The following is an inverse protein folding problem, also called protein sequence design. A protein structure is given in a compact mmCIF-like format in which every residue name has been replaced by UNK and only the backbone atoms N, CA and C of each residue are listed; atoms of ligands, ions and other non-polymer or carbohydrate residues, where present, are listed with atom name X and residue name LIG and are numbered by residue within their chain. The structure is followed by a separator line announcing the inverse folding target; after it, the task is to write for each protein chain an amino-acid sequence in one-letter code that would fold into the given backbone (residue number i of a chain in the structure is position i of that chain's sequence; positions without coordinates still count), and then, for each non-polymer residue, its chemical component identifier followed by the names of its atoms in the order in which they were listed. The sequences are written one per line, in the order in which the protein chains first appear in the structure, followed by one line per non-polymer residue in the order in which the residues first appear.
data_IF_921318481120
#
_entry.id   IF_921318481120
#
_cell.length_a   1.000
_cell.length_b   1.000
_cell.length_c   1.000
_cell.angle_alpha   90.00
_cell.angle_beta   90.00
_cell.angle_gamma   90.00
#
_symmetry.space_group_name_H-M   'P 1'
#
loop_
_entity.id
_entity.type
_entity.pdbx_description
1 polymer ?
#
# COMPACT_ATOMS: atom_id res chain seq x y z
N UNK A 1 1.39 -2.85 27.49
CA UNK A 1 2.57 -1.78 26.49
C UNK A 1 1.64 -1.84 25.30
N UNK A 2 0.99 -0.84 24.10
CA UNK A 2 0.91 -1.04 23.06
C UNK A 2 2.06 -1.19 22.07
N UNK A 3 2.69 -2.84 21.97
CA UNK A 3 3.97 -2.95 21.25
C UNK A 3 4.25 -2.33 19.88
N UNK A 4 2.91 -1.44 19.34
CA UNK A 4 2.75 -1.07 18.11
C UNK A 4 2.02 0.14 17.82
N UNK A 5 1.82 0.88 17.04
CA UNK A 5 0.62 2.00 16.83
C UNK A 5 0.59 2.25 15.26
N UNK A 6 -0.71 1.46 14.78
CA UNK A 6 -1.11 1.81 13.20
C UNK A 6 -2.02 3.24 13.05
N UNK A 7 -1.36 4.13 13.84
CA UNK A 7 -1.93 5.02 13.23
C UNK A 7 -0.66 6.34 13.05
N UNK A 8 0.58 5.94 13.47
CA UNK A 8 1.62 6.34 13.65
C UNK A 8 2.03 5.80 11.73
N UNK A 9 1.01 4.47 11.07
CA UNK A 9 2.04 4.25 9.79
C UNK A 9 1.47 5.26 8.71
N UNK A 10 2.40 5.99 7.81
CA UNK A 10 1.99 6.73 7.02
C UNK A 10 2.15 6.08 5.13
N UNK A 11 1.02 6.56 4.60
CA UNK A 11 1.53 6.20 3.53
C UNK A 11 1.86 7.07 2.33
N UNK A 12 2.97 7.51 1.44
CA UNK A 12 3.78 8.39 1.13
C UNK A 12 3.26 7.86 -0.45
N UNK A 13 3.77 8.74 -1.43
CA UNK A 13 4.01 8.31 -2.99
C UNK A 13 2.22 7.79 -3.29
N UNK A 14 0.79 7.65 -2.84
CA UNK A 14 0.15 7.47 -3.57
C UNK A 14 -0.66 8.11 -4.63
N UNK A 15 -0.07 7.36 -5.91
CA UNK A 15 -0.33 8.39 -6.85
C UNK A 15 -1.07 7.69 -7.87
N UNK A 16 -1.79 8.10 -8.66
CA UNK A 16 -2.40 7.42 -9.72
C UNK A 16 -1.92 6.60 -10.39
N UNK A 17 -1.98 5.37 -11.19
CA UNK A 17 -0.91 5.06 -11.55
C UNK A 17 -1.97 4.93 -13.27
N UNK A 18 -0.71 4.69 -14.24
CA UNK A 18 -1.54 4.20 -15.57
C UNK A 18 -1.13 2.43 -15.47
N UNK A 19 -2.19 2.38 -16.65
CA UNK A 19 -2.45 0.45 -16.87
C UNK A 19 -1.18 0.13 -17.99
N UNK A 20 -0.72 -0.44 -16.86
CA UNK A 20 0.34 -1.76 -17.42
C UNK A 20 1.91 -1.00 -16.91
N UNK A 21 1.93 0.10 -16.18
CA UNK A 21 2.91 0.66 -15.40
C UNK A 21 2.56 0.35 -14.27
N UNK A 22 3.91 -0.50 -13.42
CA UNK A 22 3.93 -0.21 -11.90
C UNK A 22 3.50 0.80 -10.94
N UNK A 23 2.84 0.61 -10.33
CA UNK A 23 2.77 1.80 -9.32
C UNK A 23 3.70 1.88 -8.27
N UNK A 24 4.24 2.62 -7.57
CA UNK A 24 4.83 2.36 -6.42
C UNK A 24 4.64 3.56 -5.16
N UNK A 25 3.94 2.93 -4.05
CA UNK A 25 3.66 3.81 -3.19
C UNK A 25 4.82 3.51 -1.73
N UNK A 26 4.79 4.28 -0.96
CA UNK A 26 5.61 4.34 0.52
C UNK A 26 4.95 4.14 1.57
N UNK A 27 5.29 3.00 2.08
CA UNK A 27 4.70 2.67 3.93
C UNK A 27 5.74 3.21 5.10
N UNK A 28 5.79 4.12 5.40
CA UNK A 28 6.55 4.37 6.74
C UNK A 28 5.71 3.87 7.60
N UNK A 29 6.35 2.94 8.60
CA UNK A 29 6.27 2.19 9.86
C UNK A 29 6.92 2.47 11.08
N UNK A 30 8.09 3.89 10.94
CA UNK A 30 8.76 4.28 11.84
C UNK A 30 8.70 4.27 13.57
N UNK A 31 7.51 5.04 13.56
CA UNK A 31 6.02 4.81 15.06
C UNK A 31 5.81 3.79 15.05
N UNK A 32 4.99 3.13 14.24
CA UNK A 32 4.46 1.61 14.62
C UNK A 32 4.85 0.47 14.95
N UNK A 33 6.26 0.69 15.08
CA UNK A 33 6.76 -0.73 15.85
C UNK A 33 6.81 -1.99 15.25
N UNK A 34 7.30 -2.88 16.12
CA UNK A 34 7.42 -4.02 15.03
C UNK A 34 6.58 -5.07 14.77
N UNK A 35 5.86 -5.64 13.81
CA UNK A 35 4.55 -6.21 13.00
C UNK A 35 4.71 -6.37 11.69
N UNK A 36 3.95 -6.86 11.48
CA UNK A 36 3.39 -7.26 10.03
C UNK A 36 2.58 -6.72 9.28
N UNK A 37 3.25 -5.82 8.26
CA UNK A 37 2.80 -5.08 7.27
C UNK A 37 1.78 -5.90 5.93
N UNK A 38 0.93 -5.77 6.18
CA UNK A 38 -0.12 -6.89 4.53
C UNK A 38 -0.26 -5.71 3.72
N UNK A 39 -0.55 -5.67 2.95
CA UNK A 39 -1.24 -5.10 1.47
C UNK A 39 -1.85 -6.21 0.53
N UNK A 40 -2.76 -5.74 0.61
CA UNK A 40 -4.01 -6.75 -0.57
C UNK A 40 -4.12 -5.77 -1.50
N UNK A 41 -4.36 -5.78 -2.81
CA UNK A 41 -5.10 -5.16 -3.93
C UNK A 41 -5.79 -5.71 -4.41
N UNK A 42 -6.97 -5.18 -4.45
CA UNK A 42 -8.73 -5.69 -4.96
C UNK A 42 -8.92 -6.85 -4.48
N UNK A 43 -8.44 -7.12 -3.27
CA UNK A 43 -8.73 -8.62 -2.57
C UNK A 43 -7.77 -9.89 -3.31
N UNK A 44 -6.18 -9.47 -3.50
CA UNK A 44 -5.85 -10.24 -3.88
C UNK A 44 -5.34 -10.46 -4.98
N UNK A 45 -6.63 -10.07 -5.98
CA UNK A 45 -6.39 -10.20 -7.54
C UNK A 45 -5.24 -9.84 -8.24
N UNK A 46 -4.57 -8.58 -7.47
CA UNK A 46 -2.95 -7.60 -8.61
C UNK A 46 -2.01 -7.77 -7.50
N UNK A 47 -1.11 -9.34 -7.94
CA UNK A 47 0.23 -9.28 -7.24
C UNK A 47 0.46 -7.86 -7.14
N UNK A 48 1.06 -7.66 -5.62
CA UNK A 48 2.22 -6.91 -5.05
C UNK A 48 3.41 -6.84 -4.52
N UNK A 49 4.80 -6.46 -5.23
CA UNK A 49 5.52 -6.79 -4.35
C UNK A 49 6.01 -5.65 -3.64
N UNK A 50 6.20 -6.11 -1.98
CA UNK A 50 7.25 -5.22 -1.02
C UNK A 50 8.52 -5.31 -1.04
N UNK A 51 9.31 -4.23 -1.65
CA UNK A 51 10.39 -3.76 -1.06
C UNK A 51 10.69 -2.96 -0.09
N UNK A 52 11.69 -3.14 1.23
CA UNK A 52 12.35 -2.77 2.20
C UNK A 52 13.40 -1.93 1.87
N UNK A 53 13.26 -0.50 1.83
CA UNK A 53 13.20 0.79 0.90
C UNK A 53 14.53 1.44 2.02
N UNK A 54 14.42 1.41 3.42
CA UNK A 54 14.92 1.52 4.75
C UNK A 54 14.32 0.63 5.89
N UNK A 55 15.46 1.34 7.21
CA UNK A 55 14.89 0.48 8.23
C UNK A 55 13.46 0.72 8.68
N UNK A 56 12.50 1.48 8.52
CA UNK A 56 10.99 1.77 8.58
C UNK A 56 10.40 1.80 7.14
N UNK A 57 11.01 1.71 6.33
CA UNK A 57 10.29 1.84 4.94
C UNK A 57 10.36 1.19 3.63
N UNK A 58 8.78 0.53 3.49
CA UNK A 58 8.64 -0.24 2.73
C UNK A 58 8.48 0.79 1.18
N UNK A 59 8.93 0.23 0.23
CA UNK A 59 8.02 0.59 -0.81
C UNK A 59 7.39 -0.73 -1.78
N UNK A 60 6.02 0.09 -1.31
CA UNK A 60 4.94 -1.06 -2.16
C UNK A 60 4.69 -0.86 -3.92
N UNK A 61 5.12 -1.87 -4.29
CA UNK A 61 4.53 -2.02 -6.07
C UNK A 61 3.96 -2.75 -6.54
N UNK A 62 2.89 -2.18 -7.45
CA UNK A 62 2.13 -3.41 -7.92
C UNK A 62 1.69 -3.03 -9.30
N UNK A 63 1.32 -3.70 -10.81
CA UNK A 63 1.23 -3.49 -11.30
C UNK A 63 -0.34 -3.64 -12.24
N UNK A 64 -1.28 -2.56 -12.38
CA UNK A 64 -2.55 -2.89 -12.48
C UNK A 64 -2.76 -3.39 -14.21
N UNK A 65 -3.56 -4.35 -14.06
CA UNK A 65 -3.52 -4.55 -15.41
C UNK A 65 -4.57 -3.91 -16.41
N UNK A 66 -5.86 -3.70 -15.93
CA UNK A 66 -6.82 -3.13 -16.28
C UNK A 66 -7.02 -1.62 -15.68
N UNK A 67 -7.64 -0.85 -16.41
CA UNK A 67 -8.15 0.73 -16.14
C UNK A 67 -9.46 0.47 -15.31
N UNK A 68 -9.46 -0.12 -14.16
CA UNK A 68 -10.39 -0.05 -12.92
C UNK A 68 -9.77 0.60 -11.36
N UNK A 69 -10.55 0.91 -10.79
CA UNK A 69 -10.62 1.28 -9.43
C UNK A 69 -10.23 0.45 -9.15
N UNK A 70 -8.62 0.08 -8.44
CA UNK A 70 -7.90 -0.82 -7.45
C UNK A 70 -8.20 -0.25 -6.33
N UNK A 71 -8.78 -1.16 -5.06
CA UNK A 71 -9.12 -1.00 -4.20
C UNK A 71 -7.69 -1.60 -3.53
N UNK A 72 -6.62 -0.93 -2.94
CA UNK A 72 -5.45 -0.68 -1.84
C UNK A 72 -6.07 -1.24 -0.26
N UNK A 73 -5.62 -2.31 0.18
CA UNK A 73 -6.35 -2.30 1.65
C UNK A 73 -4.99 -2.86 2.13
N UNK A 74 -4.35 -1.73 3.52
CA UNK A 74 -3.17 -2.20 4.31
C UNK A 74 -3.59 -2.12 5.13
N UNK A 75 -3.31 -3.28 6.03
CA UNK A 75 -3.36 -4.11 7.07
C UNK A 75 -2.03 -4.21 7.87
N UNK A 76 -2.41 -3.53 9.33
CA UNK A 76 -0.97 -4.01 10.16
C UNK A 76 -1.08 -4.59 11.43
N UNK A 77 -0.64 -6.03 11.35
CA UNK A 77 -1.08 -6.81 12.39
C UNK A 77 -2.45 -7.14 12.61
N UNK A 78 -2.86 -7.42 11.27
CA UNK A 78 -4.86 -7.07 11.21
C UNK A 78 -5.51 -6.13 11.60
N UNK A 79 -4.90 -5.04 11.75
CA UNK A 79 -5.77 -3.69 11.69
C UNK A 79 -5.49 -2.72 10.85
N UNK A 80 -6.55 -1.97 10.53
CA UNK A 80 -6.42 -1.12 9.34
C UNK A 80 -5.72 -0.05 9.52
N UNK A 81 -5.19 0.39 8.82
CA UNK A 81 -4.13 1.47 8.72
C UNK A 81 -4.51 2.75 8.09
N UNK A 82 -4.15 4.02 9.21
CA UNK A 82 -5.15 5.27 8.74
C UNK A 82 -4.88 5.42 7.22
N UNK A 83 -5.69 5.92 6.43
CA UNK A 83 -6.20 5.83 4.84
C UNK A 83 -6.11 4.59 4.30
N UNK A 84 -6.21 3.87 4.66
CA UNK A 84 -6.84 2.41 4.12
C UNK A 84 -8.37 2.06 4.47
N UNK A 85 -9.02 1.33 3.62
CA UNK A 85 -8.77 1.13 1.99
C UNK A 85 -8.82 1.98 1.77
N UNK A 86 -7.76 2.70 0.42
CA UNK A 86 -7.92 3.56 -0.52
C UNK A 86 -8.02 3.45 -1.88
N UNK A 87 -8.50 3.65 -2.89
CA UNK A 87 -8.60 3.38 -4.62
C UNK A 87 -7.97 4.29 -5.37
N UNK A 88 -7.52 3.58 -5.68
CA UNK A 88 -6.30 4.24 -6.93
C UNK A 88 -7.17 3.72 -8.45
N UNK A 89 -7.09 5.25 -8.91
CA UNK A 89 -7.94 5.46 -9.99
C UNK A 89 -6.74 5.30 -11.39
N UNK A 90 -7.02 4.52 -12.43
CA UNK A 90 -6.32 4.49 -13.50
C UNK A 90 -7.02 5.11 -14.55
N UNK A 91 -6.53 6.27 -15.36
CA UNK A 91 -6.92 7.28 -16.47
C UNK A 91 -6.37 6.65 -17.38
N UNK A 92 -7.50 5.91 -18.35
CA UNK A 92 -6.80 5.13 -19.58
C UNK A 92 -6.41 6.49 -20.17
N UNK A 93 -5.18 6.47 -20.53
CA UNK A 93 -4.51 7.19 -21.35
C UNK A 93 -4.85 6.84 -22.74
N UNK A 94 -6.04 7.51 -23.49
CA UNK A 94 -6.19 7.13 -25.16
C UNK A 94 -5.64 8.14 -26.11
#
# INVERSE_FOLDING_TARGET
MKVYDVTAIKVKNVNNGTVGKPVVFLVETSQAGPGNLEVTVNGGRVPTSAQAQGQHTYAISFTPREAQNHTVELRFNGQDVPGSPFTCKHPFEC
#
